data_IF_321709228637
#
_entry.id   IF_321709228637
#
_cell.length_a   1.000
_cell.length_b   1.000
_cell.length_c   1.000
_cell.angle_alpha   90.00
_cell.angle_beta   90.00
_cell.angle_gamma   90.00
#
_symmetry.space_group_name_H-M   'P 1'
#
loop_
_entity.id
_entity.type
_entity.pdbx_description
1 polymer ?
#
# COMPACT_ATOMS: atom_id res chain seq x y z
N UNK A 1 37.18 -2.50 -44.97
CA UNK A 1 36.48 -3.28 -43.87
C UNK A 1 35.90 -3.20 -43.31
N UNK A 2 34.51 -3.09 -43.12
CA UNK A 2 33.54 -1.98 -41.65
C UNK A 2 32.47 -2.58 -42.03
N UNK A 3 32.62 -3.11 -41.08
CA UNK A 3 31.23 -4.26 -40.63
C UNK A 3 29.85 -3.85 -40.34
N UNK A 4 28.46 -3.99 -40.87
CA UNK A 4 27.17 -3.43 -40.80
C UNK A 4 26.72 -4.80 -39.41
N UNK A 5 26.25 -4.44 -39.05
CA UNK A 5 25.45 -5.27 -37.54
C UNK A 5 23.76 -4.81 -38.27
N UNK A 6 23.14 -5.56 -38.08
CA UNK A 6 21.37 -5.68 -38.33
C UNK A 6 20.54 -5.23 -37.10
N UNK A 7 19.58 -3.80 -37.21
CA UNK A 7 18.75 -3.56 -36.45
C UNK A 7 17.58 -5.11 -35.84
N UNK A 8 17.76 -4.79 -34.47
CA UNK A 8 16.41 -5.57 -33.97
C UNK A 8 14.81 -5.17 -34.53
N UNK A 9 14.06 -5.62 -34.94
CA UNK A 9 12.33 -5.23 -34.51
C UNK A 9 12.23 -6.21 -33.72
N UNK A 10 11.86 -5.37 -32.59
CA UNK A 10 11.23 -6.26 -31.32
C UNK A 10 10.38 -5.53 -30.36
N UNK A 11 9.87 -4.02 -30.53
CA UNK A 11 9.75 -3.03 -29.52
C UNK A 11 8.26 -2.60 -29.96
N UNK A 12 7.04 -3.09 -30.77
CA UNK A 12 6.15 -2.82 -31.19
C UNK A 12 4.44 -3.66 -30.64
N UNK A 13 4.55 -4.77 -30.32
CA UNK A 13 4.02 -5.59 -29.39
C UNK A 13 3.57 -4.74 -27.99
N UNK A 14 4.55 -4.69 -27.23
CA UNK A 14 4.37 -3.96 -25.70
C UNK A 14 4.01 -2.86 -25.65
N UNK A 15 4.01 -2.11 -26.53
CA UNK A 15 3.45 -0.73 -26.74
C UNK A 15 1.89 -0.61 -26.96
N UNK A 16 1.74 -1.85 -27.62
CA UNK A 16 0.25 -1.76 -27.80
C UNK A 16 -0.75 -1.96 -26.49
N UNK A 17 -0.07 -3.03 -25.92
CA UNK A 17 -0.76 -3.18 -24.56
C UNK A 17 -0.73 -1.93 -23.48
N UNK A 18 0.22 -1.14 -23.42
CA UNK A 18 0.19 -0.53 -22.54
C UNK A 18 -0.91 0.75 -22.87
N UNK A 19 -1.01 1.11 -24.21
CA UNK A 19 -1.83 2.18 -25.06
C UNK A 19 -3.55 1.74 -24.41
N UNK A 20 -3.48 0.66 -24.99
CA UNK A 20 -5.10 -0.28 -24.58
C UNK A 20 -5.40 -0.28 -23.23
N UNK A 21 -4.71 -0.13 -22.26
CA UNK A 21 -5.19 0.32 -21.21
C UNK A 21 -5.21 1.63 -20.62
N UNK A 22 -4.54 2.26 -21.19
CA UNK A 22 -4.34 3.84 -20.28
C UNK A 22 -5.69 4.31 -21.22
N UNK A 23 -6.18 4.00 -22.24
CA UNK A 23 -6.92 4.66 -22.65
C UNK A 23 -8.69 4.46 -22.49
N UNK A 24 -8.58 2.65 -21.61
CA UNK A 24 -9.38 2.50 -20.92
C UNK A 24 -10.03 3.00 -19.26
N UNK A 25 -8.80 3.78 -18.69
CA UNK A 25 -8.75 4.40 -17.51
C UNK A 25 -9.11 5.99 -17.75
N UNK A 26 -8.70 6.54 -19.08
CA UNK A 26 -8.97 8.00 -19.32
C UNK A 26 -10.53 7.78 -20.19
N UNK A 27 -11.26 6.85 -20.69
CA UNK A 27 -12.52 6.74 -21.12
C UNK A 27 -13.70 6.81 -19.92
N UNK A 28 -13.60 6.48 -19.08
CA UNK A 28 -14.17 6.55 -17.41
C UNK A 28 -14.27 8.08 -17.52
N UNK A 29 -13.67 8.99 -17.47
CA UNK A 29 -13.47 10.60 -17.68
C UNK A 29 -14.33 11.97 -18.40
N UNK A 30 -14.60 11.00 -19.81
CA UNK A 30 -15.19 11.46 -20.88
C UNK A 30 -16.27 11.39 -21.42
N UNK A 31 -17.08 12.05 -20.65
CA UNK A 31 -18.62 11.84 -21.30
C UNK A 31 -18.62 13.66 -21.49
N UNK A 32 -19.57 13.50 -22.92
CA UNK A 32 -20.27 14.87 -23.50
C UNK A 32 -19.69 16.04 -24.28
N UNK A 33 -19.53 15.74 -25.51
CA UNK A 33 -19.60 16.57 -26.39
C UNK A 33 -18.96 17.65 -27.43
N UNK A 34 -19.37 17.55 -28.76
CA UNK A 34 -18.34 17.45 -29.86
C UNK A 34 -18.34 18.73 -31.01
N UNK A 35 -17.48 19.26 -31.38
CA UNK A 35 -17.24 20.00 -32.38
C UNK A 35 -16.71 21.64 -31.85
N UNK A 36 -16.32 22.49 -32.98
CA UNK A 36 -14.85 21.84 -34.34
C UNK A 36 -13.89 23.17 -34.09
N UNK A 37 -12.66 22.77 -34.50
CA UNK A 37 -11.70 23.69 -35.12
C UNK A 37 -11.62 24.76 -35.80
N UNK A 38 -10.67 25.37 -35.18
CA UNK A 38 -10.32 27.17 -35.86
C UNK A 38 -8.64 26.88 -35.83
N UNK A 39 -8.15 27.68 -36.30
CA UNK A 39 -6.31 27.89 -36.71
C UNK A 39 -5.58 28.50 -35.90
N UNK A 40 -4.63 29.10 -35.41
CA UNK A 40 -4.04 29.75 -34.51
C UNK A 40 -4.27 31.47 -35.06
N UNK A 41 -4.33 32.15 -34.51
CA UNK A 41 -4.04 33.76 -34.95
C UNK A 41 -2.96 34.13 -33.84
N UNK A 42 -1.74 34.79 -34.18
CA UNK A 42 -0.72 35.24 -33.88
C UNK A 42 -1.22 36.55 -33.34
N UNK A 43 -1.01 36.78 -32.03
CA UNK A 43 -1.25 38.41 -31.16
C UNK A 43 -0.58 38.54 -30.63
N UNK A 44 0.15 39.59 -30.60
CA UNK A 44 1.32 40.62 -30.20
C UNK A 44 1.33 40.72 -28.31
N UNK A 45 2.97 40.75 -28.40
CA UNK A 45 2.90 40.87 -26.40
C UNK A 45 2.82 42.45 -26.33
N UNK A 46 2.46 42.85 -25.34
CA UNK A 46 2.33 43.90 -25.25
C UNK A 46 2.35 43.82 -23.28
N UNK A 47 2.93 45.05 -23.01
CA UNK A 47 3.90 45.01 -21.43
C UNK A 47 3.22 45.12 -20.16
N UNK A 48 3.52 45.47 -19.07
CA UNK A 48 2.59 44.60 -18.12
C UNK A 48 2.05 46.44 -17.36
N UNK A 49 0.74 46.43 -16.92
CA UNK A 49 0.51 47.54 -15.71
C UNK A 49 1.11 46.92 -14.72
N UNK A 50 0.44 48.43 -13.46
CA UNK A 50 1.38 48.34 -12.13
C UNK A 50 0.49 47.46 -11.19
N UNK A 51 1.81 47.75 -10.09
CA UNK A 51 1.55 46.85 -8.89
C UNK A 51 0.71 48.25 -8.36
N UNK A 52 -0.39 47.47 -7.53
CA UNK A 52 -1.22 47.79 -6.58
C UNK A 52 -2.79 47.18 -6.12
N UNK A 53 -2.54 46.48 -5.74
CA UNK A 53 -3.59 46.27 -4.31
C UNK A 53 -3.61 45.42 -3.22
N UNK A 54 -3.30 45.49 -2.20
CA UNK A 54 -3.15 44.61 -0.95
C UNK A 54 -4.92 44.23 -0.61
N UNK A 55 -5.32 43.03 -1.00
CA UNK A 55 -6.92 42.41 -0.61
C UNK A 55 -5.96 40.91 0.17
N UNK A 56 -7.01 40.48 1.32
CA UNK A 56 -6.71 40.18 2.80
C UNK A 56 -6.61 38.64 2.60
N UNK A 57 -5.15 37.97 3.21
CA UNK A 57 -5.44 35.68 3.28
C UNK A 57 -6.68 35.87 3.60
N UNK A 58 -7.03 35.16 2.54
CA UNK A 58 -7.91 33.72 3.12
C UNK A 58 -7.73 32.83 4.36
N UNK A 59 -8.25 33.03 5.34
CA UNK A 59 -7.84 32.16 6.85
C UNK A 59 -8.12 30.58 6.24
N UNK A 60 -6.93 30.46 6.07
CA UNK A 60 -6.13 28.79 6.30
C UNK A 60 -7.03 28.36 7.57
N UNK A 61 -8.51 28.06 7.22
CA UNK A 61 -9.47 27.16 8.56
C UNK A 61 -8.85 26.02 8.54
N UNK A 62 -8.26 25.59 9.66
CA UNK A 62 -7.72 24.09 10.38
C UNK A 62 -9.09 23.08 10.09
N UNK A 63 -9.33 22.48 9.74
CA UNK A 63 -10.25 21.70 10.05
C UNK A 63 -9.78 20.45 10.58
N UNK A 64 -10.87 19.92 11.51
CA UNK A 64 -11.05 19.51 12.49
C UNK A 64 -10.57 17.59 12.56
N UNK A 65 -9.73 17.37 12.63
CA UNK A 65 -9.36 15.43 12.40
C UNK A 65 -10.74 14.97 13.38
N UNK A 66 -11.31 14.09 12.39
CA UNK A 66 -12.16 13.09 13.12
C UNK A 66 -12.54 11.84 11.79
N UNK A 67 -11.46 11.08 11.58
CA UNK A 67 -11.95 9.35 11.46
C UNK A 67 -10.63 8.51 11.47
N UNK A 68 -10.19 8.75 12.52
CA UNK A 68 -9.18 7.94 13.11
C UNK A 68 -9.27 7.05 14.46
N UNK A 69 -9.79 7.60 15.18
CA UNK A 69 -9.16 7.27 16.91
C UNK A 69 -10.32 5.83 17.04
N UNK A 70 -11.27 5.76 16.35
CA UNK A 70 -12.35 4.55 16.57
C UNK A 70 -12.26 3.16 16.76
N UNK A 71 -10.88 2.56 15.53
CA UNK A 71 -10.50 1.47 15.86
C UNK A 71 -9.62 0.79 16.19
N UNK A 72 -8.56 1.77 17.09
CA UNK A 72 -7.42 1.23 17.39
C UNK A 72 -7.51 0.72 18.75
N UNK A 73 -8.88 0.87 19.58
CA UNK A 73 -9.14 0.27 20.87
C UNK A 73 -9.25 -1.19 20.87
N UNK A 74 -9.48 -1.87 20.65
CA UNK A 74 -10.21 -3.49 20.46
C UNK A 74 -9.26 -4.49 20.04
N UNK A 75 -7.85 -4.00 20.44
CA UNK A 75 -7.19 -5.24 19.81
C UNK A 75 -6.41 -5.15 21.04
N UNK A 76 -6.50 -5.06 22.36
CA UNK A 76 -5.75 -5.14 23.70
C UNK A 76 -6.54 -5.45 25.12
N UNK A 77 -6.85 -6.64 24.91
CA UNK A 77 -7.79 -7.75 26.01
C UNK A 77 -6.31 -8.68 26.31
N UNK A 78 -5.39 -8.92 27.57
CA UNK A 78 -5.11 -10.17 27.05
C UNK A 78 -6.10 -10.76 28.31
N UNK A 79 -6.30 -12.76 27.71
CA UNK A 79 -6.92 -13.30 28.30
C UNK A 79 -6.87 -13.38 29.58
N UNK A 80 -7.66 -13.97 30.53
CA UNK A 80 -7.90 -14.03 31.97
C UNK A 80 -7.66 -15.12 32.19
N UNK A 81 -6.24 -15.96 32.33
CA UNK A 81 -5.98 -17.01 33.14
C UNK A 81 -6.79 -17.00 34.63
N UNK A 82 -7.29 -18.51 35.04
CA UNK A 82 -7.64 -18.68 36.32
C UNK A 82 -6.77 -19.30 36.79
N UNK A 83 -7.21 -19.32 38.23
CA UNK A 83 -5.63 -19.55 39.26
C UNK A 83 -5.34 -21.08 39.66
N UNK A 84 -4.11 -21.59 39.41
CA UNK A 84 -3.99 -22.58 39.91
C UNK A 84 -3.31 -22.26 41.04
N UNK A 85 -3.35 -23.26 42.21
CA UNK A 85 -2.90 -23.13 43.90
C UNK A 85 -1.25 -23.57 43.71
N UNK A 86 -1.11 -22.83 44.73
CA UNK A 86 0.86 -22.40 45.51
C UNK A 86 1.26 -23.75 46.28
N UNK A 87 2.51 -23.98 45.42
CA UNK A 87 3.70 -24.13 46.73
C UNK A 87 5.08 -23.86 46.43
N UNK A 88 5.83 -23.93 47.65
CA UNK A 88 7.01 -23.63 48.68
C UNK A 88 7.99 -22.68 47.68
N UNK A 89 7.81 -21.11 48.59
CA UNK A 89 8.93 -20.43 49.21
C UNK A 89 10.11 -21.17 48.59
N UNK A 90 10.73 -19.94 48.63
CA UNK A 90 12.72 -19.90 48.70
C UNK A 90 12.50 -17.95 48.91
N UNK A 91 12.78 -17.37 49.83
CA UNK A 91 12.94 -16.06 49.68
C UNK A 91 14.52 -16.02 48.66
N UNK A 92 14.32 -14.35 48.20
CA UNK A 92 16.11 -13.70 47.90
C UNK A 92 15.49 -12.43 47.68
N UNK A 93 16.35 -11.65 49.01
CA UNK A 93 16.08 -10.27 49.42
C UNK A 93 16.12 -9.33 48.88
N UNK A 94 15.13 -8.39 48.32
CA UNK A 94 14.87 -7.01 48.16
C UNK A 94 16.69 -6.40 47.64
N UNK A 95 16.56 -5.78 46.51
CA UNK A 95 17.81 -4.82 46.18
C UNK A 95 17.11 -3.64 45.42
N UNK A 96 16.84 -2.76 45.64
CA UNK A 96 16.56 -1.78 44.79
C UNK A 96 16.58 -1.46 43.19
N UNK A 97 15.59 -1.41 42.64
CA UNK A 97 15.42 -1.42 40.95
C UNK A 97 15.28 0.22 40.86
N UNK A 98 16.06 1.03 40.11
CA UNK A 98 15.96 2.08 39.80
C UNK A 98 15.39 2.54 38.63
N UNK A 99 14.62 2.88 38.18
CA UNK A 99 13.37 3.18 37.10
C UNK A 99 14.84 4.09 35.97
N UNK A 100 15.08 3.30 34.97
CA UNK A 100 16.03 4.13 33.64
C UNK A 100 14.61 4.45 32.93
N UNK A 101 14.28 6.24 32.92
CA UNK A 101 13.56 6.38 31.71
C UNK A 101 14.01 6.34 30.72
N UNK A 102 14.07 5.36 29.65
CA UNK A 102 14.58 5.32 28.40
C UNK A 102 13.39 5.91 27.65
N UNK A 103 12.24 6.58 27.24
CA UNK A 103 11.72 7.23 26.83
C UNK A 103 11.22 8.39 26.23
N UNK A 104 12.19 9.26 26.47
CA UNK A 104 12.03 10.78 26.17
C UNK A 104 13.05 11.23 25.58
N UNK A 105 14.30 10.67 25.70
CA UNK A 105 15.33 11.06 24.55
C UNK A 105 15.01 11.05 23.05
N UNK A 106 14.40 9.61 22.39
CA UNK A 106 14.33 8.68 21.32
C UNK A 106 13.14 9.83 20.26
N UNK A 107 12.25 9.96 21.13
CA UNK A 107 11.02 10.28 20.37
C UNK A 107 11.15 11.70 19.97
N UNK A 108 12.02 12.77 20.84
CA UNK A 108 12.26 13.98 20.41
C UNK A 108 13.58 13.98 19.15
N UNK A 109 14.52 13.43 18.49
CA UNK A 109 15.17 13.24 18.06
C UNK A 109 14.58 12.61 16.53
N UNK A 110 13.28 11.80 16.53
CA UNK A 110 12.90 10.85 15.99
C UNK A 110 11.64 12.22 14.91
N UNK A 111 10.99 13.19 15.80
CA UNK A 111 10.27 14.12 15.64
C UNK A 111 11.29 15.08 14.66
N UNK A 112 12.28 15.41 15.27
CA UNK A 112 12.86 16.28 14.37
C UNK A 112 13.61 15.49 13.15
N UNK A 113 13.55 14.47 13.02
CA UNK A 113 13.97 13.52 11.84
C UNK A 113 12.81 13.84 10.90
N UNK A 114 12.04 13.43 11.44
CA UNK A 114 10.14 13.85 10.79
C UNK A 114 10.29 15.40 10.67
N UNK A 115 10.45 16.25 10.79
CA UNK A 115 10.24 17.96 10.67
C UNK A 115 10.89 17.84 9.50
N UNK A 116 12.05 17.87 9.27
CA UNK A 116 13.31 17.72 8.03
C UNK A 116 12.86 16.53 7.20
N UNK A 117 11.96 15.69 7.17
CA UNK A 117 11.71 14.61 6.01
C UNK A 117 10.32 15.56 5.48
N UNK A 118 9.49 16.33 6.39
CA UNK A 118 8.43 17.37 5.58
C UNK A 118 8.72 18.43 4.89
N UNK A 119 8.57 18.16 3.45
CA UNK A 119 9.08 18.56 2.48
C UNK A 119 7.45 20.47 3.09
N UNK A 120 8.43 21.41 3.04
CA UNK A 120 7.43 22.63 2.89
C UNK A 120 7.36 23.09 1.80
N UNK A 121 7.61 22.64 1.02
CA UNK A 121 7.72 23.09 -0.63
C UNK A 121 5.53 22.99 -0.80
N UNK A 122 5.14 23.83 -1.38
CA UNK A 122 3.73 24.36 -2.00
C UNK A 122 3.80 23.67 -3.26
N UNK A 123 3.09 22.62 -2.94
CA UNK A 123 2.30 22.30 -5.08
C UNK A 123 1.70 22.55 -5.27
N UNK A 124 1.34 22.63 -7.01
CA UNK A 124 0.30 22.96 -7.31
C UNK A 124 -0.89 22.15 -7.81
N UNK A 125 -1.63 21.17 -7.23
CA UNK A 125 -2.98 20.95 -7.14
C UNK A 125 -3.68 20.90 -8.31
N UNK A 126 -4.63 20.18 -9.07
CA UNK A 126 -5.59 20.26 -9.84
C UNK A 126 -6.50 21.25 -9.31
N UNK A 127 -7.12 21.37 -7.94
CA UNK A 127 -8.17 22.24 -7.45
C UNK A 127 -7.31 22.75 -6.09
N UNK A 128 -5.88 23.38 -6.71
CA UNK A 128 -5.32 24.68 -5.90
C UNK A 128 -4.11 24.23 -5.17
N UNK A 129 -3.07 25.17 -4.37
CA UNK A 129 -1.73 24.83 -3.83
C UNK A 129 -2.17 23.98 -2.65
N UNK A 130 -1.26 22.81 -2.94
CA UNK A 130 -1.16 22.37 -1.38
C UNK A 130 0.21 21.75 -0.70
N UNK A 131 -0.17 21.33 0.38
CA UNK A 131 1.35 21.47 1.15
C UNK A 131 1.71 19.80 1.91
N UNK A 132 2.86 19.39 2.44
CA UNK A 132 2.73 18.29 2.64
C UNK A 132 2.60 18.52 4.24
N UNK A 133 1.87 17.86 4.92
CA UNK A 133 2.01 18.16 6.65
C UNK A 133 2.72 17.19 7.33
N UNK A 134 3.20 17.17 8.62
CA UNK A 134 3.84 16.17 9.21
C UNK A 134 2.47 14.85 9.86
N UNK A 135 1.61 14.99 9.95
CA UNK A 135 0.94 13.78 9.91
C UNK A 135 0.62 13.16 8.45
N UNK A 136 1.01 13.71 7.26
CA UNK A 136 1.05 12.78 6.29
C UNK A 136 2.43 12.22 6.05
N UNK A 137 3.33 12.67 6.27
CA UNK A 137 4.66 12.16 6.63
C UNK A 137 4.62 11.22 7.49
N UNK A 138 4.11 11.29 8.43
CA UNK A 138 3.62 9.68 9.42
C UNK A 138 2.86 8.83 9.21
N UNK A 139 1.81 9.02 8.20
CA UNK A 139 1.21 8.39 7.88
C UNK A 139 1.62 7.18 6.50
N UNK A 140 2.71 7.99 5.49
CA UNK A 140 3.48 7.29 4.90
C UNK A 140 4.66 6.51 5.18
N UNK A 141 4.66 7.03 5.91
CA UNK A 141 6.09 6.26 6.97
C UNK A 141 5.02 4.46 7.41
N UNK A 142 4.46 4.73 8.00
CA UNK A 142 3.64 3.70 8.56
C UNK A 142 2.98 2.65 7.42
N UNK A 143 2.22 3.66 6.48
CA UNK A 143 1.83 3.14 5.06
C UNK A 143 3.39 2.25 4.48
N UNK A 144 4.16 2.18 4.29
CA UNK A 144 5.86 2.24 3.89
C UNK A 144 6.01 0.96 5.06
N UNK A 145 6.37 1.06 6.11
CA UNK A 145 6.39 0.24 6.84
C UNK A 145 5.58 -0.84 7.08
N UNK A 146 4.39 -0.62 7.13
CA UNK A 146 3.56 -1.69 6.42
C UNK A 146 3.65 -2.95 5.70
N UNK A 147 3.88 -2.45 4.19
CA UNK A 147 4.23 -3.35 3.02
C UNK A 147 5.90 -3.94 3.35
N UNK A 148 6.49 -3.23 3.74
CA UNK A 148 7.71 -3.83 4.42
C UNK A 148 7.85 -5.14 5.23
N UNK A 149 6.87 -4.98 5.89
CA UNK A 149 6.39 -6.22 7.01
C UNK A 149 6.05 -6.48 6.09
N UNK A 150 5.08 -6.79 5.42
CA UNK A 150 4.19 -7.71 4.63
C UNK A 150 5.50 -8.43 3.61
N UNK A 151 6.17 -7.44 2.91
CA UNK A 151 7.25 -8.65 2.39
C UNK A 151 8.12 -8.88 2.53
N UNK A 152 8.88 -8.83 3.89
CA UNK A 152 9.81 -9.37 4.30
C UNK A 152 8.79 -10.38 5.01
N UNK A 153 7.40 -10.97 5.71
CA UNK A 153 7.70 -11.99 6.51
C UNK A 153 6.93 -12.60 5.16
N UNK A 154 6.62 -12.05 3.99
CA UNK A 154 6.30 -13.10 3.15
C UNK A 154 7.62 -13.97 2.87
N UNK A 155 8.37 -13.09 2.28
CA UNK A 155 9.97 -13.81 1.81
C UNK A 155 10.32 -14.44 3.02
N UNK A 156 10.24 -14.43 4.55
CA UNK A 156 11.13 -15.31 5.50
C UNK A 156 9.84 -16.75 5.34
N UNK A 157 8.58 -16.16 5.37
CA UNK A 157 7.72 -17.83 5.35
C UNK A 157 8.16 -18.52 3.50
N UNK A 158 7.84 -18.18 2.32
CA UNK A 158 8.67 -18.92 1.35
C UNK A 158 9.65 -19.22 1.25
N UNK A 159 10.84 -18.41 1.93
CA UNK A 159 12.08 -18.72 2.10
C UNK A 159 12.18 -20.61 2.18
N UNK A 160 11.66 -21.02 2.86
CA UNK A 160 11.43 -22.69 3.01
C UNK A 160 11.12 -23.56 2.38
N UNK A 161 10.82 -22.84 0.93
CA UNK A 161 10.55 -23.92 -0.24
C UNK A 161 11.91 -24.03 -1.18
N UNK A 162 13.15 -23.20 -0.61
CA UNK A 162 13.85 -23.23 -1.42
C UNK A 162 15.25 -24.16 -0.66
N UNK A 163 15.09 -24.21 0.24
CA UNK A 163 16.58 -25.12 1.10
C UNK A 163 15.63 -26.11 1.24
N UNK A 164 16.95 -26.71 1.06
CA UNK A 164 16.67 -28.61 1.48
C UNK A 164 16.40 -28.87 3.09
N UNK A 165 15.68 -29.87 3.26
CA UNK A 165 15.10 -30.46 4.18
C UNK A 165 16.31 -30.79 5.31
N UNK A 166 16.08 -30.72 6.48
CA UNK A 166 17.03 -31.37 7.64
C UNK A 166 18.12 -30.29 7.84
N UNK A 167 17.74 -29.15 7.15
CA UNK A 167 18.68 -27.53 7.77
C UNK A 167 17.57 -27.71 9.29
N UNK A 168 17.99 -26.70 9.91
CA UNK A 168 17.47 -26.40 11.39
C UNK A 168 17.08 -24.82 11.10
N UNK A 169 17.78 -24.15 10.24
CA UNK A 169 16.68 -23.10 9.85
C UNK A 169 15.35 -23.34 9.19
N UNK A 170 15.36 -24.55 8.28
CA UNK A 170 13.85 -24.48 8.03
C UNK A 170 13.40 -25.16 8.97
N UNK A 171 13.23 -25.67 9.55
CA UNK A 171 12.62 -26.26 10.96
C UNK A 171 11.76 -24.87 11.91
N UNK A 172 12.76 -23.98 12.28
CA UNK A 172 12.35 -23.05 12.86
C UNK A 172 11.47 -21.62 11.91
N UNK A 173 11.68 -21.96 10.51
CA UNK A 173 10.90 -21.20 9.58
C UNK A 173 9.51 -22.06 9.64
N UNK A 174 9.38 -23.79 9.57
CA UNK A 174 8.10 -24.08 9.54
C UNK A 174 7.16 -23.76 11.02
N UNK A 175 8.16 -23.48 11.97
CA UNK A 175 7.58 -23.74 13.22
C UNK A 175 7.09 -22.32 13.36
N UNK A 176 7.15 -21.07 12.45
CA UNK A 176 6.79 -20.08 13.17
C UNK A 176 6.11 -19.47 11.52
N UNK A 177 5.67 -20.39 10.64
CA UNK A 177 5.09 -19.94 9.44
C UNK A 177 4.05 -19.27 9.79
N UNK A 178 2.99 -19.86 10.42
CA UNK A 178 1.87 -18.82 10.82
C UNK A 178 2.23 -17.56 11.45
N UNK A 179 2.96 -17.37 12.27
CA UNK A 179 3.67 -15.98 12.33
C UNK A 179 3.81 -14.70 11.65
N UNK A 180 4.66 -15.40 10.80
CA UNK A 180 5.08 -14.95 9.51
C UNK A 180 3.61 -14.64 8.60
N UNK A 181 2.78 -15.81 8.05
CA UNK A 181 1.60 -15.12 7.96
C UNK A 181 0.59 -13.80 8.26
N UNK A 182 0.83 -14.03 9.89
CA UNK A 182 -0.31 -13.04 10.23
C UNK A 182 0.14 -11.54 10.64
N UNK A 183 2.08 -11.91 10.64
CA UNK A 183 2.78 -10.58 10.78
C UNK A 183 2.39 -10.24 9.54
N UNK A 184 2.86 -10.48 8.46
CA UNK A 184 2.71 -10.22 6.70
C UNK A 184 1.41 -9.78 6.46
N UNK A 185 -0.01 -10.63 7.01
CA UNK A 185 -1.59 -9.88 6.59
C UNK A 185 -1.64 -8.70 7.85
N UNK A 186 -1.35 -8.41 8.79
CA UNK A 186 -1.18 -7.37 9.61
C UNK A 186 -0.55 -6.38 9.12
N UNK A 187 0.78 -6.72 8.73
CA UNK A 187 0.95 -4.92 7.78
C UNK A 187 1.01 -4.91 6.64
N UNK A 188 0.03 -5.74 6.02
CA UNK A 188 -1.08 -5.75 4.66
C UNK A 188 -1.86 -4.76 5.16
N UNK A 189 -2.89 -4.96 6.23
CA UNK A 189 -3.87 -4.42 6.48
C UNK A 189 -3.46 -2.81 7.09
N UNK A 190 -2.21 -2.86 7.94
CA UNK A 190 -1.83 -1.25 7.99
C UNK A 190 -1.64 -0.24 6.65
N UNK A 191 -0.77 -0.90 5.80
CA UNK A 191 -0.75 -0.39 4.25
C UNK A 191 -1.85 -0.16 4.26
N UNK A 192 -3.03 -0.62 3.90
CA UNK A 192 -4.53 -0.69 3.48
C UNK A 192 -5.32 0.57 4.08
N UNK A 193 -5.19 0.34 5.32
CA UNK A 193 -5.72 1.53 6.39
C UNK A 193 -5.10 2.94 5.37
N UNK A 194 -3.60 2.90 5.35
CA UNK A 194 -2.98 4.34 5.44
C UNK A 194 -2.78 4.92 4.44
N UNK A 195 -2.95 3.69 2.66
CA UNK A 195 -2.53 4.04 1.44
C UNK A 195 -3.59 5.20 1.36
N UNK A 196 -3.05 6.17 0.68
CA UNK A 196 -3.66 7.57 0.08
C UNK A 196 -4.31 7.04 -1.06
N UNK A 197 -5.47 6.70 -1.55
CA UNK A 197 -6.40 6.11 -2.91
C UNK A 197 -7.53 7.44 -2.97
N UNK A 198 -7.53 8.25 -4.40
CA UNK A 198 -8.85 8.75 -4.55
C UNK A 198 -9.95 8.32 -4.36
N UNK A 199 -10.33 7.43 -5.37
CA UNK A 199 -11.39 6.71 -5.27
C UNK A 199 -11.50 5.29 -3.79
N UNK A 200 -12.37 6.46 -3.41
CA UNK A 200 -12.71 5.87 -1.72
C UNK A 200 -13.46 4.53 -1.84
N UNK A 201 -14.38 4.24 -3.05
CA UNK A 201 -15.14 2.64 -3.00
C UNK A 201 -13.69 1.49 -3.34
N UNK A 202 -13.17 1.60 -3.98
CA UNK A 202 -11.74 0.86 -4.13
C UNK A 202 -10.97 0.73 -3.01
N UNK A 203 -11.04 1.74 -2.03
CA UNK A 203 -10.24 1.77 -0.76
C UNK A 203 -10.57 0.92 -0.19
N UNK A 204 -12.20 0.75 -0.12
CA UNK A 204 -12.75 0.31 0.98
C UNK A 204 -13.16 -1.23 0.32
N UNK A 205 -13.50 -1.57 -0.95
CA UNK A 205 -13.27 -2.65 -1.22
C UNK A 205 -11.53 -3.57 -1.25
N UNK A 206 -10.90 -2.94 -1.10
CA UNK A 206 -9.58 -3.88 -0.93
C UNK A 206 -9.43 -3.81 0.57
N UNK A 207 -9.89 -3.10 1.41
CA UNK A 207 -10.34 -3.47 2.96
C UNK A 207 -11.06 -4.62 3.26
N UNK A 208 -12.41 -4.48 2.51
CA UNK A 208 -13.01 -5.28 3.01
C UNK A 208 -12.83 -7.20 2.71
N UNK A 209 -11.94 -6.82 1.66
CA UNK A 209 -11.19 -8.03 1.03
C UNK A 209 -10.27 -8.98 2.11
N UNK A 210 -9.55 -8.36 2.13
CA UNK A 210 -8.65 -8.26 3.30
C UNK A 210 -9.28 -8.45 4.72
N UNK A 211 -10.15 -7.97 5.37
CA UNK A 211 -11.08 -8.22 6.62
C UNK A 211 -11.67 -9.74 6.01
N UNK A 212 -12.12 -9.90 5.08
CA UNK A 212 -12.75 -11.06 4.69
C UNK A 212 -11.81 -11.96 4.48
N UNK A 213 -10.52 -11.98 4.13
CA UNK A 213 -9.47 -12.43 4.00
C UNK A 213 -8.98 -13.29 5.48
N UNK A 214 -8.75 -12.37 6.42
CA UNK A 214 -8.12 -12.28 7.62
C UNK A 214 -8.85 -13.63 8.00
N UNK A 215 -10.80 -13.02 8.72
CA UNK A 215 -11.81 -13.65 9.02
C UNK A 215 -11.91 -15.36 8.12
N UNK A 216 -11.62 -15.41 7.00
CA UNK A 216 -11.13 -16.61 6.37
C UNK A 216 -10.03 -17.59 6.96
N UNK A 217 -8.93 -16.98 6.76
CA UNK A 217 -7.93 -17.44 7.40
C UNK A 217 -8.15 -18.11 8.99
N UNK A 218 -8.50 -17.22 9.96
CA UNK A 218 -8.83 -17.56 10.99
C UNK A 218 -9.58 -18.88 11.30
N UNK A 219 -11.06 -18.85 10.72
CA UNK A 219 -11.86 -19.68 10.51
C UNK A 219 -11.23 -20.95 9.57
N UNK A 220 -10.41 -21.17 8.58
CA UNK A 220 -9.53 -22.07 8.22
C UNK A 220 -8.62 -22.90 9.25
N UNK A 221 -7.79 -21.78 10.10
CA UNK A 221 -7.25 -22.51 10.87
C UNK A 221 -7.91 -22.79 11.88
N UNK A 222 -8.90 -22.47 12.64
CA UNK A 222 -9.73 -23.54 13.58
C UNK A 222 -10.75 -24.38 13.03
N UNK A 223 -10.91 -24.39 11.81
CA UNK A 223 -12.14 -25.43 11.28
C UNK A 223 -11.57 -26.53 10.51
N UNK A 224 -10.19 -26.23 10.09
CA UNK A 224 -9.25 -27.38 9.01
C UNK A 224 -8.53 -27.67 9.63
N UNK A 225 -7.17 -26.52 9.92
CA UNK A 225 -5.79 -27.26 10.35
C UNK A 225 -5.91 -27.48 11.92
N UNK A 226 -6.32 -26.59 12.71
CA UNK A 226 -6.00 -27.22 14.11
C UNK A 226 -6.69 -28.47 14.74
N UNK A 227 -7.74 -28.59 14.02
CA UNK A 227 -7.62 -30.29 14.50
C UNK A 227 -6.96 -31.49 13.89
N UNK A 228 -5.88 -31.51 12.75
CA UNK A 228 -5.40 -32.27 12.15
C UNK A 228 -3.93 -31.79 12.85
N UNK A 229 -3.51 -31.09 13.79
CA UNK A 229 -2.55 -30.24 14.66
C UNK A 229 -1.41 -29.78 13.16
N UNK A 230 -1.92 -29.01 12.40
CA UNK A 230 -1.47 -28.64 11.08
C UNK A 230 -1.12 -27.16 11.39
N UNK A 231 -0.48 -26.60 10.55
CA UNK A 231 -0.29 -24.90 10.11
C UNK A 231 -1.10 -24.44 9.42
N UNK A 232 -2.09 -23.13 9.50
CA UNK A 232 -2.26 -22.91 8.30
C UNK A 232 -2.01 -23.33 6.83
N UNK A 233 -0.69 -22.81 6.99
CA UNK A 233 -0.09 -22.51 5.73
C UNK A 233 0.03 -24.15 4.85
N UNK A 234 0.71 -24.68 5.62
CA UNK A 234 0.38 -26.39 5.28
C UNK A 234 -0.91 -26.82 4.66
N UNK A 235 -1.76 -26.46 5.50
CA UNK A 235 -3.00 -26.93 5.31
C UNK A 235 -3.67 -26.54 4.43
N UNK A 236 -3.40 -24.92 3.93
CA UNK A 236 -3.44 -24.66 2.41
C UNK A 236 -3.15 -24.76 0.86
N UNK A 237 -1.89 -25.62 1.37
CA UNK A 237 -1.45 -26.17 0.37
C UNK A 237 -1.64 -27.83 -0.48
N UNK A 238 -2.16 -28.30 0.79
CA UNK A 238 -2.59 -29.83 0.91
C UNK A 238 -3.93 -30.05 0.81
N UNK A 239 -4.95 -28.36 0.90
CA UNK A 239 -6.17 -28.74 0.53
C UNK A 239 -6.40 -27.44 -0.60
N UNK A 240 -6.40 -27.09 -1.75
CA UNK A 240 -6.09 -26.19 -2.60
C UNK A 240 -7.45 -25.44 -2.38
N UNK A 241 -9.07 -26.02 -2.15
CA UNK A 241 -10.21 -26.00 -1.32
C UNK A 241 -10.16 -24.31 -0.74
N UNK A 242 -9.32 -24.08 0.13
CA UNK A 242 -9.34 -23.71 1.43
C UNK A 242 -8.68 -22.51 0.95
N UNK A 243 -7.76 -22.38 -0.30
CA UNK A 243 -7.62 -20.48 -0.79
C UNK A 243 -9.19 -19.92 -1.07
N UNK A 244 -9.90 -20.25 -1.29
CA UNK A 244 -11.45 -19.33 -1.00
C UNK A 244 -11.83 -18.51 -0.15
N UNK A 245 -11.27 -18.58 1.20
CA UNK A 245 -11.66 -18.20 2.18
C UNK A 245 -9.75 -17.64 2.38
N UNK A 246 -8.76 -18.12 2.14
CA UNK A 246 -7.42 -17.39 2.45
C UNK A 246 -7.34 -16.18 1.51
N UNK A 247 -7.93 -16.60 -0.13
CA UNK A 247 -7.14 -16.01 -0.97
C UNK A 247 -7.88 -14.35 -1.29
N UNK A 248 -9.14 -14.13 -0.49
CA UNK A 248 -9.31 -12.39 -0.24
C UNK A 248 -8.15 -11.46 -0.39
N UNK A 249 -7.24 -12.47 1.03
CA UNK A 249 -6.37 -11.57 1.65
C UNK A 249 -4.90 -11.24 0.51
N UNK A 250 -4.97 -11.94 -0.61
CA UNK A 250 -3.99 -12.36 -1.56
C UNK A 250 -4.75 -11.01 -2.99
N UNK A 251 -6.12 -10.90 -2.85
CA UNK A 251 -6.85 -10.46 -3.74
C UNK A 251 -6.30 -8.84 -3.18
N UNK A 252 -6.55 -8.72 -1.85
CA UNK A 252 -6.52 -7.25 -1.26
C UNK A 252 -5.01 -6.47 -1.74
N UNK A 253 -4.13 -7.28 -1.55
CA UNK A 253 -2.14 -7.29 -1.75
C UNK A 253 -2.50 -7.52 -3.01
N UNK A 254 -2.80 -7.63 -3.99
CA UNK A 254 -2.49 -7.67 -5.68
C UNK A 254 -3.29 -6.61 -6.25
N UNK A 255 -4.67 -5.86 -5.72
CA UNK A 255 -4.95 -4.85 -5.95
C UNK A 255 -4.27 -3.30 -5.49
N UNK A 256 -3.51 -4.13 -4.05
CA UNK A 256 -2.49 -2.97 -3.78
C UNK A 256 -1.20 -2.35 -4.75
N UNK A 257 -0.54 -3.64 -5.37
CA UNK A 257 0.41 -3.80 -6.17
C UNK A 257 -0.46 -3.30 -7.56
N UNK A 258 -1.32 -3.93 -8.15
CA UNK A 258 -2.13 -3.45 -8.89
C UNK A 258 -2.16 -1.66 -9.09
N UNK A 259 -2.48 -1.23 -8.42
CA UNK A 259 -2.35 0.26 -8.24
C UNK A 259 -0.78 1.32 -8.75
N UNK A 260 -0.01 0.46 -8.08
CA UNK A 260 1.35 1.11 -7.86
C UNK A 260 1.76 0.65 -9.76
N UNK A 261 1.80 -0.44 -9.83
CA UNK A 261 1.71 -1.43 -10.79
C UNK A 261 1.59 -0.72 -12.41
N UNK A 262 0.45 -0.68 -12.27
CA UNK A 262 -0.73 -0.13 -13.84
C UNK A 262 -0.87 1.19 -13.59
N UNK A 263 -1.41 1.54 -12.55
CA UNK A 263 -1.09 3.49 -11.99
C UNK A 263 -0.11 3.93 -12.48
N UNK A 264 0.94 3.64 -11.73
CA UNK A 264 2.18 4.63 -11.88
C UNK A 264 3.01 4.17 -12.38
N UNK A 265 2.76 2.83 -13.56
CA UNK A 265 4.00 2.58 -14.42
C UNK A 265 5.26 1.90 -13.46
N UNK A 266 5.46 1.15 -12.35
CA UNK A 266 6.15 0.54 -12.14
C UNK A 266 6.09 -0.98 -12.51
N UNK A 267 7.04 -1.54 -13.41
CA UNK A 267 7.49 -2.51 -13.90
C UNK A 267 7.06 -3.59 -12.80
N UNK A 268 7.78 -4.06 -11.54
CA UNK A 268 7.82 -5.12 -11.06
C UNK A 268 6.42 -5.35 -10.11
N UNK A 269 5.85 -4.19 -10.12
CA UNK A 269 4.27 -4.60 -9.46
C UNK A 269 3.66 -4.28 -10.51
N UNK A 270 3.88 -4.01 -11.78
CA UNK A 270 2.54 -4.49 -12.96
C UNK A 270 2.80 -5.83 -13.28
N UNK A 271 4.10 -6.81 -13.41
CA UNK A 271 4.52 -7.94 -13.49
C UNK A 271 3.50 -8.63 -11.97
N UNK A 272 3.73 -8.50 -10.80
CA UNK A 272 3.30 -9.05 -9.44
C UNK A 272 1.74 -8.96 -9.63
N UNK A 273 1.44 -7.96 -9.95
CA UNK A 273 -0.33 -8.16 -10.47
C UNK A 273 -0.57 -9.32 -11.12
N UNK A 274 -0.13 -10.05 -12.13
CA UNK A 274 -0.10 -11.29 -12.75
C UNK A 274 -0.03 -12.77 -12.05
N UNK A 275 1.30 -12.26 -11.55
CA UNK A 275 2.13 -13.37 -10.41
C UNK A 275 1.13 -14.16 -9.82
N UNK A 276 0.87 -13.14 -8.54
CA UNK A 276 -0.08 -13.28 -7.45
C UNK A 276 -1.01 -14.46 -8.02
N UNK A 277 -2.40 -14.04 -8.41
CA UNK A 277 -3.49 -14.31 -8.96
C UNK A 277 -3.05 -15.66 -10.00
N UNK A 278 -2.13 -16.00 -10.53
CA UNK A 278 -1.90 -16.82 -11.60
C UNK A 278 -1.32 -17.96 -10.64
N UNK A 279 -0.43 -17.49 -9.98
CA UNK A 279 0.54 -18.85 -8.51
C UNK A 279 -0.59 -19.31 -7.86
N UNK A 280 -1.92 -18.38 -7.64
CA UNK A 280 -2.54 -18.73 -6.26
C UNK A 280 -4.10 -19.87 -7.49
N UNK A 281 -4.52 -19.14 -8.41
CA UNK A 281 -5.16 -20.16 -9.54
C UNK A 281 -4.57 -21.38 -10.04
N UNK A 282 -3.31 -21.31 -10.71
CA UNK A 282 -2.37 -22.39 -10.40
C UNK A 282 -2.80 -23.45 -9.54
N UNK A 283 -2.33 -23.08 -8.21
CA UNK A 283 -2.68 -24.02 -7.55
C UNK A 283 -3.84 -24.49 -6.82
N UNK A 284 -4.71 -23.56 -6.64
CA UNK A 284 -6.36 -24.07 -6.51
C UNK A 284 -6.86 -24.97 -7.68
N UNK A 285 -6.35 -24.80 -9.64
CA UNK A 285 -7.29 -25.51 -10.21
C UNK A 285 -6.17 -26.97 -10.21
N UNK A 286 -4.86 -27.10 -9.53
CA UNK A 286 -4.40 -28.37 -9.40
C UNK A 286 -3.68 -28.43 -11.17
N UNK A 287 -3.64 -27.01 -11.64
CA UNK A 287 -3.27 -27.42 -13.31
C UNK A 287 -1.34 -27.47 -13.41
N UNK A 288 -0.63 -26.85 -12.64
CA UNK A 288 0.32 -26.14 -12.16
C UNK A 288 0.92 -27.03 -11.55
N UNK A 289 2.57 -27.79 -12.18
CA UNK A 289 3.48 -28.78 -11.48
C UNK A 289 4.05 -27.95 -10.24
N UNK A 290 4.96 -28.70 -9.06
CA UNK A 290 5.52 -27.72 -8.32
C UNK A 290 6.95 -27.33 -8.72
N UNK A 291 7.40 -27.45 -9.94
CA UNK A 291 8.63 -26.19 -10.59
C UNK A 291 8.37 -25.02 -10.65
N UNK A 292 7.33 -25.12 -11.49
CA UNK A 292 6.37 -23.94 -11.90
C UNK A 292 5.98 -22.94 -10.92
N UNK A 293 4.85 -24.06 -9.77
CA UNK A 293 4.68 -23.14 -8.62
C UNK A 293 5.99 -22.57 -8.23
N UNK A 294 7.17 -23.09 -7.65
CA UNK A 294 8.60 -22.65 -6.78
C UNK A 294 8.49 -21.46 -7.97
N UNK A 295 9.36 -21.66 -9.13
CA UNK A 295 9.89 -20.85 -10.29
C UNK A 295 8.71 -19.35 -10.07
N UNK A 296 7.30 -19.33 -9.97
CA UNK A 296 6.24 -18.00 -9.52
C UNK A 296 6.66 -17.88 -8.39
N UNK A 297 6.56 -18.63 -7.47
CA UNK A 297 6.82 -18.35 -6.08
C UNK A 297 8.45 -17.51 -5.67
N UNK A 298 9.26 -17.85 -6.49
CA UNK A 298 10.78 -17.11 -6.58
C UNK A 298 10.41 -15.86 -7.25
N UNK A 299 10.04 -15.56 -8.25
CA UNK A 299 9.44 -13.97 -8.67
C UNK A 299 8.76 -13.67 -8.10
N UNK A 300 7.79 -14.14 -7.51
CA UNK A 300 7.04 -12.97 -6.59
C UNK A 300 7.84 -12.66 -5.58
N UNK A 301 8.91 -13.62 -4.55
CA UNK A 301 9.67 -12.80 -3.55
C UNK A 301 10.49 -11.87 -4.46
N UNK A 302 11.13 -11.99 -5.14
CA UNK A 302 11.97 -10.83 -5.89
C UNK A 302 11.52 -9.97 -6.10
N UNK A 303 10.22 -9.95 -7.01
CA UNK A 303 9.46 -8.71 -7.28
C UNK A 303 9.07 -7.79 -6.08
N UNK A 304 8.39 -8.32 -5.06
CA UNK A 304 8.17 -8.28 -3.53
C UNK A 304 8.99 -7.36 -3.40
N UNK A 305 10.09 -7.96 -2.76
CA UNK A 305 11.38 -7.22 -2.05
C UNK A 305 11.57 -6.04 -2.80
N UNK A 306 11.64 -5.93 -4.46
CA UNK A 306 12.03 -4.72 -5.30
C UNK A 306 11.27 -3.59 -5.06
N UNK A 307 10.01 -4.11 -4.90
CA UNK A 307 8.63 -3.05 -4.87
C UNK A 307 8.65 -2.46 -3.71
N UNK A 308 8.73 -3.02 -2.29
CA UNK A 308 9.20 -2.71 -0.62
C UNK A 308 10.54 -1.97 -0.76
N UNK A 309 11.48 -2.12 -1.68
CA UNK A 309 13.03 -1.64 -1.23
C UNK A 309 12.56 0.12 -2.47
N UNK A 310 12.16 0.41 -3.02
CA UNK A 310 11.67 0.92 -3.93
C UNK A 310 11.19 2.37 -3.76
N UNK A 311 10.33 1.65 -2.65
CA UNK A 311 9.58 2.53 -1.93
C UNK A 311 10.75 3.42 -0.57
N UNK A 312 11.40 2.94 -0.59
CA UNK A 312 12.10 3.91 0.40
C UNK A 312 12.79 5.44 -1.00
N UNK A 313 13.45 5.10 -1.78
CA UNK A 313 13.68 5.75 -2.57
C UNK A 313 12.45 6.63 -3.19
N UNK A 314 11.42 6.98 -3.17
CA UNK A 314 9.86 7.29 -3.62
C UNK A 314 10.10 8.31 -2.79
N UNK A 315 10.08 9.99 -3.33
CA UNK A 315 9.10 11.27 -2.60
C UNK A 315 8.07 10.95 -1.78
N UNK A 316 7.93 11.23 -0.78
CA UNK A 316 6.90 11.28 0.38
C UNK A 316 5.28 11.83 -0.62
N UNK A 317 5.47 12.87 -1.29
CA UNK A 317 4.34 13.84 -1.82
C UNK A 317 3.87 11.92 -2.88
N UNK A 318 4.57 11.91 -3.29
CA UNK A 318 4.49 10.48 -4.92
C UNK A 318 3.31 9.70 -3.76
N UNK A 319 3.88 9.16 -2.81
CA UNK A 319 2.69 8.20 -2.49
C UNK A 319 1.33 8.86 -1.69
N UNK A 320 1.09 10.15 -1.14
CA UNK A 320 0.39 10.84 -0.84
C UNK A 320 -0.38 11.46 -2.14
N UNK A 321 0.11 11.95 -3.57
CA UNK A 321 -0.69 12.32 -4.67
C UNK A 321 -0.87 13.63 -4.47
N UNK A 322 -2.01 14.23 -5.47
CA UNK A 322 -2.82 15.22 -5.06
C UNK A 322 -3.47 15.54 -4.29
N UNK A 323 -2.95 15.89 -3.03
CA UNK A 323 -4.03 16.66 -1.91
C UNK A 323 -5.09 17.00 -2.13
N UNK A 324 -4.82 18.32 -3.02
CA UNK A 324 -6.16 19.04 -3.52
C UNK A 324 -6.98 18.03 -4.31
N UNK A 325 -7.75 17.17 -4.56
CA UNK A 325 -8.72 16.47 -5.00
C UNK A 325 -9.00 16.36 -3.78
N UNK A 326 -8.46 15.45 -2.50
CA UNK A 326 -8.78 15.05 -1.16
C UNK A 326 -9.94 15.71 -0.74
N UNK A 327 -9.15 17.57 -0.42
CA UNK A 327 -9.69 18.43 0.08
C UNK A 327 -10.95 19.20 -0.91
N UNK A 328 -10.74 18.90 -2.42
CA UNK A 328 -11.77 19.18 -2.66
C UNK A 328 -13.55 18.32 -2.73
N UNK A 329 -12.86 17.48 -2.19
CA UNK A 329 -13.98 16.41 -2.39
C UNK A 329 -14.10 16.12 -1.24
N UNK A 330 -14.08 16.78 -0.22
CA UNK A 330 -14.50 17.09 0.81
C UNK A 330 -15.19 18.33 1.15
N UNK A 331 -15.30 19.40 -0.06
CA UNK A 331 -16.49 20.44 0.65
C UNK A 331 -17.23 20.33 0.20
N UNK A 332 -18.01 20.80 0.71
CA UNK A 332 -19.66 21.17 0.70
C UNK A 332 -19.83 21.65 -1.37
N UNK A 333 -21.22 21.07 -1.30
CA UNK A 333 -21.92 20.90 -3.21
C UNK A 333 -21.54 22.59 -3.49
N UNK A 334 -22.20 23.27 -2.96
CA UNK A 334 -21.99 25.01 -3.33
C UNK A 334 -20.70 25.75 -3.51
N UNK A 335 -20.10 24.96 -2.68
CA UNK A 335 -18.07 25.57 -2.56
C UNK A 335 -17.66 24.89 -3.90
N UNK A 336 -17.95 23.61 -4.09
CA UNK A 336 -17.20 22.73 -5.32
C UNK A 336 -17.79 23.48 -6.32
N UNK A 337 -18.81 23.68 -6.84
CA UNK A 337 -19.47 24.55 -7.97
C UNK A 337 -18.71 25.77 -7.94
N UNK A 338 -18.53 26.21 -7.04
CA UNK A 338 -18.28 27.70 -7.05
C UNK A 338 -16.57 27.37 -7.16
N UNK A 339 -15.89 26.84 -7.01
CA UNK A 339 -14.37 26.75 -6.85
C UNK A 339 -14.50 26.28 -8.60
N UNK A 340 -15.03 25.31 -9.00
CA UNK A 340 -14.81 25.01 -10.37
C UNK A 340 -15.28 26.20 -11.46
N UNK A 341 -16.18 27.01 -11.01
CA UNK A 341 -16.33 27.90 -12.29
C UNK A 341 -15.64 29.24 -11.89
N UNK A 342 -15.17 29.42 -10.90
CA UNK A 342 -13.91 30.13 -10.57
C UNK A 342 -12.26 29.61 -11.39
N UNK A 343 -12.52 28.30 -11.37
CA UNK A 343 -11.10 27.56 -11.65
C UNK A 343 -11.24 27.82 -13.68
N UNK A 344 -12.69 27.72 -14.16
CA UNK A 344 -13.07 27.62 -15.27
C UNK A 344 -12.79 29.49 -16.05
N UNK A 345 -13.38 30.07 -15.37
CA UNK A 345 -12.70 31.79 -15.83
C UNK A 345 -11.43 31.85 -15.27
N UNK A 346 -10.24 31.59 -14.66
CA UNK A 346 -9.43 31.89 -14.87
C UNK A 346 -8.73 31.06 -15.81
N UNK A 347 -8.81 30.02 -16.85
CA UNK A 347 -8.79 29.19 -17.86
C UNK A 347 -8.82 29.93 -19.30
N UNK A 348 -10.00 30.76 -19.05
CA UNK A 348 -10.23 31.38 -20.03
C UNK A 348 -9.58 33.04 -20.04
N UNK A 349 -8.91 33.50 -19.24
CA UNK A 349 -8.04 34.49 -18.99
C UNK A 349 -6.81 34.00 -19.76
#
# INVERSE_FOLDING_TARGET
>A
MSLHAPRTRGCKLIDGAQRLVAVGCARLHAGTRSAPSVQPEVVRVRDPPPEGNHHPNLPLKKYPKRVGDAMAAAVLLPPRLAPLRPHHTLGITSTSLRHITLASLGCRAAASRLRALADRNVYSGVYGPWTVEDSDVREVLLYRSGLVTAAASFVAASSAAFIPEGNAAVDAIRQSVDLFYATGAAGLGLSLVLIHIYVTPIKRFLQALWVVGVVGSVGTYLAGAQPLDESLVQYVLEHPAALWFVGPTFAALTGLVFKEGLCYGKLEAGILTFVIPGLLLGHLSGLMDNGTKAGLLGVWMLLFTVFAARKFQQPIKDDIGDKSVFMFNALPEEEKKALIQKLETQKVE
#
